data_IF_854314773816
#
_entry.id   IF_854314773816
#
_cell.length_a   1.000
_cell.length_b   1.000
_cell.length_c   1.000
_cell.angle_alpha   90.00
_cell.angle_beta   90.00
_cell.angle_gamma   90.00
#
_symmetry.space_group_name_H-M   'P 1'
#
loop_
_entity.id
_entity.type
_entity.pdbx_description
1 polymer ?
#
# COMPACT_ATOMS: atom_id res chain seq x y z
N UNK A 1 72.51 24.44 -23.90
CA UNK A 1 71.87 23.70 -24.49
C UNK A 1 71.07 22.83 -23.64
N UNK A 2 70.08 23.07 -23.38
CA UNK A 2 68.77 22.61 -22.71
C UNK A 2 68.14 21.72 -23.68
N UNK A 3 68.01 20.68 -23.33
CA UNK A 3 66.66 19.73 -23.74
C UNK A 3 65.42 20.34 -24.20
N UNK A 4 65.14 19.99 -25.79
CA UNK A 4 63.86 20.11 -26.22
C UNK A 4 62.80 19.24 -25.22
N UNK A 5 61.73 19.74 -24.55
CA UNK A 5 60.62 18.31 -23.95
C UNK A 5 59.56 18.08 -25.41
N UNK A 6 59.70 17.05 -25.20
CA UNK A 6 58.69 16.22 -26.21
C UNK A 6 57.22 16.31 -26.14
N UNK A 7 56.15 17.12 -26.44
CA UNK A 7 54.76 17.32 -26.18
C UNK A 7 53.94 15.65 -26.88
N UNK A 8 53.87 14.73 -26.67
CA UNK A 8 52.69 14.01 -26.80
C UNK A 8 52.99 12.69 -25.62
N UNK A 9 52.20 13.60 -24.38
CA UNK A 9 51.57 12.36 -23.42
C UNK A 9 50.11 12.72 -24.15
N UNK A 10 49.70 11.27 -24.74
CA UNK A 10 48.20 11.31 -25.42
C UNK A 10 47.39 11.61 -24.16
N UNK A 11 46.19 12.59 -24.67
CA UNK A 11 45.13 12.53 -23.28
C UNK A 11 44.24 11.17 -24.28
N UNK A 12 44.39 10.27 -22.56
CA UNK A 12 43.45 9.30 -22.45
C UNK A 12 41.43 9.29 -22.70
N UNK A 13 41.85 8.65 -23.97
CA UNK A 13 40.11 8.97 -24.21
C UNK A 13 39.63 8.26 -22.64
N UNK A 14 38.44 9.25 -21.70
CA UNK A 14 37.97 8.99 -20.84
C UNK A 14 37.04 7.16 -21.11
N UNK A 15 37.52 6.43 -20.39
CA UNK A 15 36.78 4.81 -20.18
C UNK A 15 35.57 5.32 -20.10
N UNK A 16 34.75 5.33 -21.59
CA UNK A 16 33.28 5.32 -21.32
C UNK A 16 32.69 4.34 -20.67
N UNK A 17 32.80 4.50 -18.97
CA UNK A 17 31.94 3.43 -18.35
C UNK A 17 30.59 2.81 -18.94
N UNK A 18 31.10 1.63 -18.91
CA UNK A 18 30.12 0.05 -19.50
C UNK A 18 28.68 0.80 -18.66
N UNK A 19 27.69 1.08 -19.91
CA UNK A 19 26.35 1.90 -19.39
C UNK A 19 25.48 0.34 -19.17
N UNK A 20 25.42 -0.20 -17.65
CA UNK A 20 24.43 -0.53 -16.83
C UNK A 20 23.37 -0.61 -18.25
N UNK A 21 22.83 -2.25 -18.65
CA UNK A 21 21.26 -2.29 -19.26
C UNK A 21 20.70 -2.98 -18.27
N UNK A 22 18.90 -2.84 -18.33
CA UNK A 22 18.12 -3.55 -17.64
C UNK A 22 16.34 -3.35 -18.50
N UNK A 23 16.32 -4.43 -17.89
CA UNK A 23 14.69 -4.90 -18.68
C UNK A 23 13.65 -3.43 -18.00
N UNK A 24 14.12 -3.34 -16.80
CA UNK A 24 13.12 -2.02 -15.95
C UNK A 24 13.99 -1.64 -14.61
N UNK A 25 13.60 -0.43 -14.76
CA UNK A 25 13.67 0.69 -13.83
C UNK A 25 12.62 1.36 -13.17
N UNK A 26 12.56 0.65 -11.95
CA UNK A 26 11.64 1.15 -11.13
C UNK A 26 12.15 2.64 -10.16
N UNK A 27 11.37 3.92 -9.89
CA UNK A 27 12.21 4.74 -9.24
C UNK A 27 10.99 5.11 -7.76
N UNK A 28 11.64 4.35 -6.62
CA UNK A 28 10.63 4.40 -5.87
C UNK A 28 11.10 3.05 -5.00
N UNK A 29 11.21 2.63 -4.04
CA UNK A 29 12.03 1.13 -3.24
C UNK A 29 9.59 0.81 -2.42
N UNK A 30 9.51 1.92 -2.54
CA UNK A 30 8.61 1.92 -1.44
C UNK A 30 7.69 0.27 -1.56
N UNK A 31 6.77 0.00 -0.82
CA UNK A 31 5.56 -1.30 -1.08
C UNK A 31 5.05 -1.70 -2.48
N UNK A 32 4.78 -0.38 -3.26
CA UNK A 32 4.61 -0.87 -4.46
C UNK A 32 5.17 -1.32 -5.74
N UNK A 33 6.50 -0.42 -5.54
CA UNK A 33 8.03 -0.40 -6.62
C UNK A 33 8.43 -1.76 -5.48
N UNK A 34 8.77 -1.92 -4.70
CA UNK A 34 9.80 -3.41 -4.28
C UNK A 34 8.77 -4.44 -4.40
N UNK A 35 7.87 -4.56 -4.53
CA UNK A 35 6.78 -5.83 -4.70
C UNK A 35 6.95 -5.64 -6.37
N UNK A 36 7.27 -4.94 -7.27
CA UNK A 36 7.22 -4.64 -8.81
C UNK A 36 8.44 -5.47 -9.24
N UNK A 37 9.32 -4.38 -8.68
CA UNK A 37 10.79 -5.62 -8.95
C UNK A 37 11.09 -6.50 -8.41
N UNK A 38 10.47 -7.08 -7.24
CA UNK A 38 10.86 -8.23 -6.75
C UNK A 38 9.26 -9.43 -7.43
N UNK A 39 8.91 -8.91 -7.79
CA UNK A 39 8.08 -9.58 -9.00
C UNK A 39 8.57 -9.97 -10.22
N UNK A 40 8.93 -9.01 -11.01
CA UNK A 40 9.59 -9.25 -11.83
C UNK A 40 10.89 -10.01 -12.54
N UNK A 41 12.22 -9.62 -11.43
CA UNK A 41 13.49 -10.15 -11.20
C UNK A 41 12.49 -11.82 -10.42
N UNK A 42 11.86 -12.00 -10.21
CA UNK A 42 11.56 -13.66 -9.79
C UNK A 42 11.11 -14.20 -11.33
N UNK A 43 10.74 -13.55 -12.04
CA UNK A 43 10.45 -13.62 -13.21
C UNK A 43 11.69 -13.94 -14.27
N UNK A 44 12.68 -13.47 -13.90
CA UNK A 44 14.07 -13.36 -14.56
C UNK A 44 14.24 -12.18 -15.12
N UNK A 45 13.49 -11.41 -15.46
CA UNK A 45 13.61 -9.70 -15.57
C UNK A 45 15.02 -9.38 -15.12
N UNK A 46 15.37 -8.84 -15.58
CA UNK A 46 16.97 -7.23 -14.90
C UNK A 46 16.04 -6.31 -14.42
N UNK A 47 16.33 -5.69 -13.32
CA UNK A 47 15.45 -4.66 -12.67
C UNK A 47 16.63 -3.86 -12.07
N UNK A 48 17.06 -2.36 -11.97
CA UNK A 48 17.28 -1.76 -11.34
C UNK A 48 16.13 -0.85 -10.63
N UNK A 49 15.97 -0.35 -9.53
CA UNK A 49 15.76 0.34 -8.59
C UNK A 49 16.19 1.31 -7.77
N UNK A 50 15.87 2.28 -8.21
CA UNK A 50 16.37 3.79 -7.60
C UNK A 50 15.50 4.18 -6.45
N UNK A 51 16.36 4.52 -5.10
CA UNK A 51 15.72 5.43 -4.07
C UNK A 51 16.44 6.77 -3.47
N UNK A 52 15.68 7.47 -3.55
CA UNK A 52 16.17 8.85 -2.98
C UNK A 52 16.68 8.69 -1.34
N UNK A 53 15.96 7.87 -0.63
CA UNK A 53 16.39 7.79 0.65
C UNK A 53 17.22 6.28 0.80
N UNK A 54 18.21 5.90 1.90
CA UNK A 54 18.81 4.95 2.01
C UNK A 54 17.52 3.58 2.36
N UNK A 55 18.14 2.55 1.69
CA UNK A 55 16.50 1.33 2.06
C UNK A 55 17.02 1.32 3.69
N UNK A 56 15.70 1.46 4.64
CA UNK A 56 16.21 1.44 5.58
C UNK A 56 16.65 -0.06 6.39
N UNK A 57 17.48 0.03 7.42
CA UNK A 57 17.92 -0.58 8.23
C UNK A 57 16.76 -1.98 8.72
N UNK A 58 17.13 -3.50 8.28
CA UNK A 58 16.58 -4.44 8.40
C UNK A 58 16.41 -4.53 9.59
N UNK A 59 17.17 -3.87 10.82
CA UNK A 59 16.67 -4.25 12.20
C UNK A 59 16.13 -3.02 12.57
N UNK A 60 14.88 -2.35 11.82
CA UNK A 60 14.08 -1.18 12.52
C UNK A 60 13.87 -1.43 14.07
N UNK A 61 13.80 -0.80 14.76
CA UNK A 61 13.65 -0.61 16.36
C UNK A 61 12.09 -1.30 16.47
N UNK A 62 11.53 -1.30 17.27
CA UNK A 62 10.38 -1.35 18.01
C UNK A 62 8.97 -0.95 16.99
N UNK A 63 7.71 -1.71 17.25
CA UNK A 63 6.64 -1.55 16.83
C UNK A 63 5.82 -0.16 16.30
N UNK A 64 5.88 0.44 15.84
CA UNK A 64 5.65 2.07 15.80
C UNK A 64 4.08 2.16 15.22
N UNK A 65 3.87 1.38 15.45
CA UNK A 65 2.11 1.00 15.86
C UNK A 65 1.44 1.64 13.86
N UNK A 66 1.85 1.50 12.83
CA UNK A 66 1.63 1.42 11.47
C UNK A 66 1.57 -0.26 10.94
N UNK A 67 0.01 -0.23 10.57
CA UNK A 67 0.42 -1.45 9.93
C UNK A 67 -0.43 -1.16 8.40
N UNK A 68 -0.63 -2.45 7.64
CA UNK A 68 -1.27 -2.61 6.54
C UNK A 68 -2.44 -3.76 6.61
N UNK A 69 -3.71 -3.71 5.97
CA UNK A 69 -4.65 -4.19 6.00
C UNK A 69 -4.34 -4.95 4.24
N UNK A 70 -3.72 -5.92 4.50
CA UNK A 70 -2.99 -7.07 3.29
C UNK A 70 -4.41 -7.52 2.49
N UNK A 71 -5.35 -7.16 1.51
CA UNK A 71 -5.95 -7.84 0.90
C UNK A 71 -5.90 -9.42 0.58
N UNK A 72 -6.30 -10.55 0.40
CA UNK A 72 -6.48 -11.79 -0.03
C UNK A 72 -5.87 -11.49 -1.43
N UNK A 73 -5.95 -11.18 -2.37
CA UNK A 73 -5.73 -11.12 -3.92
C UNK A 73 -4.27 -10.47 -3.54
N UNK A 74 -4.02 -9.86 -2.88
CA UNK A 74 -2.80 -8.91 -2.37
C UNK A 74 -1.46 -9.90 -2.13
N UNK A 75 -2.05 -10.43 -0.70
CA UNK A 75 -1.58 -11.36 -0.42
C UNK A 75 -0.72 -12.45 -1.24
N UNK A 76 -1.66 -12.96 -2.57
CA UNK A 76 -1.10 -14.05 -3.56
C UNK A 76 -0.28 -13.40 -4.13
N UNK A 77 0.06 -12.22 -4.57
CA UNK A 77 0.85 -11.24 -5.35
C UNK A 77 2.24 -11.16 -4.74
N UNK A 78 1.82 -10.70 -3.24
CA UNK A 78 3.10 -11.08 -1.99
C UNK A 78 3.70 -12.54 -2.20
N UNK A 79 3.13 -13.02 -2.10
CA UNK A 79 3.87 -14.82 -1.97
C UNK A 79 4.47 -15.07 -3.20
N UNK A 80 3.80 -14.96 -4.43
CA UNK A 80 4.14 -14.85 -5.77
C UNK A 80 5.76 -14.31 -6.11
N UNK A 81 6.01 -13.08 -5.34
CA UNK A 81 6.95 -12.18 -5.21
C UNK A 81 8.43 -12.96 -4.13
N UNK A 82 7.95 -13.59 -3.27
CA UNK A 82 8.19 -14.44 -2.36
C UNK A 82 8.71 -13.31 -1.54
N UNK A 83 7.71 -12.36 -1.01
CA UNK A 83 7.92 -11.73 0.23
C UNK A 83 7.16 -12.14 1.10
N UNK A 84 6.12 -12.80 1.23
CA UNK A 84 5.27 -13.45 2.05
C UNK A 84 5.37 -14.18 3.08
N UNK A 85 6.39 -15.01 2.90
CA UNK A 85 7.78 -15.79 3.62
C UNK A 85 8.22 -14.93 4.63
N UNK A 86 9.29 -13.99 4.32
CA UNK A 86 9.87 -13.56 4.61
C UNK A 86 9.64 -12.18 5.89
N UNK A 87 8.28 -12.25 5.82
CA UNK A 87 7.38 -11.54 6.91
C UNK A 87 8.16 -12.04 8.46
N UNK A 88 9.17 -11.28 9.26
CA UNK A 88 9.24 -11.50 9.78
C UNK A 88 8.35 -11.93 11.88
N UNK A 89 7.23 -11.51 11.49
CA UNK A 89 6.05 -11.63 12.20
C UNK A 89 4.70 -12.28 11.28
N UNK A 90 4.04 -13.34 12.31
CA UNK A 90 3.11 -13.65 11.51
C UNK A 90 1.91 -12.77 11.32
N UNK A 91 1.56 -12.70 9.84
CA UNK A 91 0.27 -11.60 9.93
C UNK A 91 -1.21 -12.17 10.36
N UNK A 92 -1.69 -10.92 11.49
CA UNK A 92 -3.28 -11.55 12.16
C UNK A 92 -4.31 -11.74 10.59
N UNK A 93 -4.61 -12.99 11.04
CA UNK A 93 -6.32 -12.90 9.74
C UNK A 93 -7.06 -12.15 10.26
N UNK A 94 -7.82 -11.52 9.17
CA UNK A 94 -9.10 -10.60 9.24
C UNK A 94 -10.41 -11.64 9.21
N UNK A 95 -11.11 -12.42 9.72
CA UNK A 95 -11.53 -13.76 9.60
C UNK A 95 -13.22 -12.91 9.49
N UNK A 96 -13.18 -12.20 10.30
CA UNK A 96 -14.94 -10.84 10.53
C UNK A 96 -14.39 -9.15 10.07
N UNK A 97 -15.53 -9.07 9.76
CA UNK A 97 -15.76 -7.43 9.37
C UNK A 97 -17.14 -6.88 9.67
N UNK A 98 -17.11 -6.34 10.66
CA UNK A 98 -18.52 -5.58 11.46
C UNK A 98 -18.18 -4.06 10.85
N UNK A 99 -19.40 -3.65 10.61
CA UNK A 99 -19.94 -2.54 9.96
C UNK A 99 -21.20 -1.94 10.71
N UNK A 100 -20.91 -1.17 11.44
CA UNK A 100 -22.22 0.01 12.08
C UNK A 100 -21.91 1.00 11.96
N UNK A 101 -23.20 2.78 12.28
CA UNK A 101 -23.18 3.70 12.03
C UNK A 101 -23.70 3.78 13.62
N UNK A 102 -23.13 5.19 14.33
CA UNK A 102 -23.45 5.57 15.18
C UNK A 102 -22.69 6.91 15.89
N UNK A 103 -22.58 7.24 16.63
CA UNK A 103 -21.86 8.44 17.53
C UNK A 103 -21.20 7.75 18.33
N UNK A 104 -19.71 8.67 19.24
CA UNK A 104 -19.07 8.11 19.82
C UNK A 104 -20.21 8.35 21.56
N UNK A 105 -19.69 7.59 21.87
CA UNK A 105 -20.48 7.10 23.61
C UNK A 105 -21.85 6.65 23.07
N UNK A 106 -22.14 6.72 21.95
CA UNK A 106 -23.54 5.72 22.41
C UNK A 106 -23.46 4.31 21.73
N UNK A 107 -24.45 3.73 21.78
CA UNK A 107 -24.58 1.91 21.72
C UNK A 107 -24.74 1.95 20.56
N UNK A 108 -23.95 1.46 19.67
CA UNK A 108 -23.59 1.17 18.09
C UNK A 108 -25.56 0.74 17.69
N UNK A 109 -25.39 1.26 15.90
CA UNK A 109 -26.92 0.97 15.53
C UNK A 109 -27.07 -0.71 15.64
N UNK A 110 -28.19 -0.98 15.90
CA UNK A 110 -28.95 -2.48 16.09
C UNK A 110 -28.92 -3.13 14.68
N UNK A 111 -29.10 -2.20 13.30
CA UNK A 111 -28.73 -2.25 12.28
C UNK A 111 -27.22 -2.07 11.92
N UNK A 112 -26.60 -3.25 11.85
CA UNK A 112 -25.16 -3.94 11.49
C UNK A 112 -25.25 -4.75 10.59
N UNK A 113 -23.85 -4.84 10.09
CA UNK A 113 -23.43 -5.54 8.49
C UNK A 113 -22.32 -6.24 9.17
N UNK A 114 -22.57 -7.85 8.99
CA UNK A 114 -21.54 -8.67 9.78
C UNK A 114 -20.80 -9.43 7.99
N UNK A 115 -19.77 -9.55 7.83
CA UNK A 115 -19.32 -10.90 6.96
C UNK A 115 -18.28 -11.25 8.18
N UNK A 116 -18.76 -13.06 7.67
CA UNK A 116 -17.53 -13.86 8.02
C UNK A 116 -16.72 -14.43 7.01
N UNK A 117 -15.55 -14.75 7.22
CA UNK A 117 -15.15 -15.28 5.75
C UNK A 117 -15.33 -16.97 5.28
N UNK A 118 -15.18 -17.68 6.99
CA UNK A 118 -15.37 -19.06 6.81
C UNK A 118 -17.43 -19.16 6.11
N UNK A 119 -18.26 -18.29 6.36
CA UNK A 119 -19.58 -18.32 6.04
C UNK A 119 -19.68 -18.50 4.27
N UNK A 120 -18.09 -17.66 3.96
CA UNK A 120 -18.21 -17.72 2.63
C UNK A 120 -17.23 -18.36 1.66
N UNK A 121 -16.61 -19.27 2.78
CA UNK A 121 -15.43 -20.24 2.14
C UNK A 121 -14.68 -20.19 1.92
N UNK A 122 -13.60 -19.09 2.75
CA UNK A 122 -12.59 -18.41 2.59
C UNK A 122 -12.09 -18.49 3.77
N UNK A 123 -10.81 -18.26 3.94
CA UNK A 123 -9.70 -18.41 5.00
C UNK A 123 -9.84 -17.31 6.12
N UNK A 124 -9.59 -15.40 5.21
CA UNK A 124 -9.92 -15.02 5.54
C UNK A 124 -10.01 -13.48 4.58
N UNK A 125 -10.51 -12.44 5.11
CA UNK A 125 -11.05 -11.41 3.71
C UNK A 125 -9.26 -10.74 3.74
N UNK A 126 -8.40 -11.04 4.68
CA UNK A 126 -6.90 -10.29 4.26
C UNK A 126 -6.68 -10.54 5.57
N UNK A 127 -5.10 -10.31 5.79
CA UNK A 127 -4.37 -9.88 6.75
C UNK A 127 -3.67 -8.85 7.30
N UNK A 128 -3.58 -8.76 8.50
CA UNK A 128 -2.71 -7.24 9.19
C UNK A 128 -1.35 -7.40 9.31
N UNK A 129 -0.63 -6.33 8.59
CA UNK A 129 0.98 -6.62 8.56
C UNK A 129 1.25 -5.68 8.83
N UNK A 130 2.05 -5.44 10.02
CA UNK A 130 2.88 -4.71 10.62
C UNK A 130 4.16 -3.34 9.10
N UNK A 131 3.84 -2.38 9.13
CA UNK A 131 4.46 -1.60 8.36
C UNK A 131 6.10 -1.83 8.15
N UNK A 132 6.91 -1.89 9.31
CA UNK A 132 7.95 -2.46 9.36
C UNK A 132 8.30 -3.75 8.91
N UNK A 133 7.58 -4.62 9.46
CA UNK A 133 7.84 -6.05 8.78
C UNK A 133 7.55 -6.34 7.15
N UNK A 134 6.63 -5.81 6.68
CA UNK A 134 6.90 -5.37 5.15
C UNK A 134 8.02 -4.77 4.44
N UNK A 135 8.49 -3.99 5.24
CA UNK A 135 9.43 -3.08 4.96
C UNK A 135 11.03 -4.26 5.12
N UNK A 136 10.99 -4.78 6.32
CA UNK A 136 11.83 -6.27 6.25
C UNK A 136 12.04 -6.99 5.15
N UNK A 137 10.61 -7.56 5.16
CA UNK A 137 10.58 -8.66 3.82
C UNK A 137 11.66 -8.03 2.52
N UNK A 138 10.46 -6.74 2.37
CA UNK A 138 11.01 -6.26 0.59
C UNK A 138 12.53 -6.35 1.03
N UNK A 139 13.38 -5.57 1.66
CA UNK A 139 14.45 -4.54 1.86
C UNK A 139 15.31 -6.20 1.94
N UNK A 140 15.01 -7.03 1.80
CA UNK A 140 15.98 -8.56 2.09
C UNK A 140 15.35 -9.55 0.83
N UNK A 141 14.23 -9.20 0.27
CA UNK A 141 14.13 -9.98 -1.24
C UNK A 141 14.53 -8.87 -2.16
N UNK A 142 14.70 -7.94 -2.08
CA UNK A 142 15.48 -6.81 -2.88
C UNK A 142 16.81 -7.01 -2.93
N UNK A 143 17.69 -7.43 -1.73
CA UNK A 143 19.16 -7.49 -1.64
C UNK A 143 19.16 -9.21 -2.17
N UNK A 144 18.31 -10.02 -2.30
CA UNK A 144 18.37 -11.81 -1.99
C UNK A 144 18.35 -12.03 -3.71
N UNK A 145 18.06 -11.20 -4.67
CA UNK A 145 17.64 -11.42 -5.85
C UNK A 145 18.83 -11.19 -7.21
N UNK A 146 19.87 -11.97 -7.63
CA UNK A 146 20.57 -11.75 -8.61
C UNK A 146 20.75 -10.46 -9.79
N UNK A 147 19.38 -10.50 -9.97
CA UNK A 147 19.05 -9.82 -11.83
C UNK A 147 18.17 -8.45 -10.70
N UNK A 148 18.51 -8.18 -9.57
CA UNK A 148 18.05 -6.60 -8.94
C UNK A 148 19.24 -6.01 -8.90
N UNK A 149 19.12 -4.51 -9.34
CA UNK A 149 20.20 -3.44 -8.72
C UNK A 149 19.78 -2.72 -8.02
N UNK A 150 19.92 -2.76 -6.50
CA UNK A 150 19.96 -1.52 -5.74
C UNK A 150 20.66 -0.29 -5.84
N UNK A 151 20.50 0.42 -6.24
CA UNK A 151 20.75 2.19 -6.36
C UNK A 151 19.93 2.98 -5.74
N UNK A 152 20.60 2.88 -4.06
CA UNK A 152 19.59 4.46 -3.04
C UNK A 152 21.03 4.04 -1.75
N UNK A 153 20.96 5.62 -1.38
CA UNK A 153 20.39 6.69 -1.60
C UNK A 153 20.73 7.12 -3.15
N UNK A 154 20.02 7.78 -3.76
CA UNK A 154 20.17 8.33 -5.02
C UNK A 154 18.50 8.82 -5.61
N UNK A 155 18.88 9.81 -6.53
CA UNK A 155 17.96 10.29 -7.49
C UNK A 155 18.65 10.09 -9.11
N UNK A 156 17.26 9.83 -9.92
CA UNK A 156 17.55 9.90 -11.13
C UNK A 156 16.83 10.99 -11.89
N UNK A 157 17.79 11.87 -12.84
CA UNK A 157 17.01 12.29 -14.11
C UNK A 157 16.55 11.08 -15.72
N UNK A 158 15.68 11.28 -15.99
CA UNK A 158 15.13 10.20 -16.74
C UNK A 158 15.04 11.13 -18.69
N UNK A 159 16.05 10.55 -19.27
CA UNK A 159 15.88 10.90 -20.72
C UNK A 159 15.04 9.79 -21.46
N UNK A 160 13.69 10.02 -21.68
CA UNK A 160 13.05 9.35 -22.50
C UNK A 160 13.08 9.16 -23.95
N UNK A 161 13.40 8.19 -24.82
CA UNK A 161 13.16 8.06 -26.49
C UNK A 161 12.31 6.79 -26.94
N UNK A 162 12.04 7.35 -27.85
CA UNK A 162 11.12 6.41 -28.59
C UNK A 162 11.90 4.84 -28.01
N UNK A 163 12.78 4.40 -28.00
CA UNK A 163 13.45 2.98 -28.59
C UNK A 163 13.83 2.61 -26.78
N UNK A 164 14.40 4.20 -25.82
CA UNK A 164 14.74 3.45 -24.66
C UNK A 164 14.47 4.53 -23.22
N UNK A 165 14.84 4.16 -22.33
CA UNK A 165 15.24 5.38 -21.45
C UNK A 165 16.84 5.44 -20.92
N UNK A 166 17.16 6.69 -20.64
CA UNK A 166 18.77 6.77 -20.20
C UNK A 166 18.39 7.69 -18.94
N UNK A 167 18.67 6.71 -17.86
CA UNK A 167 18.28 7.22 -16.77
C UNK A 167 20.26 7.56 -16.29
N UNK A 168 20.04 9.20 -15.62
CA UNK A 168 21.26 9.61 -15.23
C UNK A 168 21.04 9.71 -13.30
N UNK A 169 22.44 9.11 -13.01
CA UNK A 169 22.29 9.27 -11.20
C UNK A 169 22.67 10.43 -10.89
N UNK A 170 22.13 11.14 -9.51
CA UNK A 170 22.78 12.08 -8.43
C UNK A 170 24.30 11.58 -8.53
N UNK A 171 24.62 10.24 -7.81
CA UNK A 171 25.91 10.13 -7.88
C UNK A 171 26.88 10.01 -9.39
N UNK A 172 26.28 10.78 -10.30
CA UNK A 172 27.13 10.57 -11.48
C UNK A 172 27.10 8.96 -12.28
N UNK A 173 26.28 7.91 -12.22
CA UNK A 173 26.29 6.87 -12.94
C UNK A 173 25.26 7.11 -13.64
N UNK A 174 25.13 6.64 -14.21
CA UNK A 174 24.14 6.29 -15.77
C UNK A 174 23.64 4.87 -16.06
N UNK A 175 22.47 4.70 -16.07
CA UNK A 175 21.83 3.10 -16.80
C UNK A 175 21.10 3.43 -18.06
N UNK A 176 21.02 2.24 -19.08
CA UNK A 176 19.59 2.00 -19.71
C UNK A 176 18.89 1.06 -19.16
N UNK A 177 17.30 1.66 -19.83
CA UNK A 177 16.22 0.36 -19.20
C UNK A 177 15.08 0.65 -20.67
N UNK A 178 14.79 -0.48 -20.83
CA UNK A 178 13.69 -0.23 -21.60
C UNK A 178 12.41 0.32 -21.07
N UNK A 179 12.58 0.00 -20.22
CA UNK A 179 10.85 1.33 -19.49
C UNK A 179 10.97 1.72 -18.27
N UNK A 180 10.80 2.83 -17.91
CA UNK A 180 10.36 3.15 -16.67
C UNK A 180 9.14 3.16 -15.78
N UNK A 181 9.10 2.72 -14.82
CA UNK A 181 8.37 2.95 -13.49
C UNK A 181 7.93 3.88 -12.41
N UNK A 182 7.08 4.46 -12.16
CA UNK A 182 7.56 5.83 -11.57
C UNK A 182 6.70 4.98 -10.60
N UNK A 183 7.16 4.51 -8.96
CA UNK A 183 6.41 3.99 -8.08
C UNK A 183 6.62 4.91 -6.74
N UNK A 184 6.65 6.00 -6.84
CA UNK A 184 7.42 7.62 -6.03
C UNK A 184 6.58 8.08 -5.37
N UNK A 185 5.53 7.64 -5.58
CA UNK A 185 4.26 7.96 -4.33
C UNK A 185 3.17 9.67 -4.75
N UNK A 186 2.80 9.98 -4.07
CA UNK A 186 1.89 11.05 -4.45
C UNK A 186 2.54 11.82 -5.09
N UNK A 187 3.69 11.96 -4.76
CA UNK A 187 4.51 13.72 -5.01
C UNK A 187 5.42 13.12 -6.17
N UNK A 188 5.04 12.30 -7.38
CA UNK A 188 5.99 11.72 -8.34
C UNK A 188 6.64 12.90 -9.17
N UNK A 189 7.64 13.13 -9.36
CA UNK A 189 8.60 14.00 -10.25
C UNK A 189 8.38 13.49 -11.43
N UNK A 190 8.58 11.68 -11.30
CA UNK A 190 8.52 11.62 -12.98
C UNK A 190 7.36 11.89 -13.19
N UNK A 191 6.11 11.56 -12.75
CA UNK A 191 4.75 12.13 -13.42
C UNK A 191 4.92 13.60 -13.66
N UNK A 192 5.38 14.82 -12.60
CA UNK A 192 5.21 15.68 -13.40
C UNK A 192 6.07 15.83 -14.61
N UNK A 193 7.41 15.83 -14.18
CA UNK A 193 8.32 15.74 -15.72
C UNK A 193 7.74 15.20 -16.98
N UNK A 194 7.22 14.43 -16.81
CA UNK A 194 6.22 13.68 -18.05
C UNK A 194 4.94 14.87 -18.42
N UNK A 195 4.56 15.59 -17.86
CA UNK A 195 3.57 16.60 -18.11
C UNK A 195 2.12 15.99 -17.62
N UNK A 196 2.31 14.65 -16.73
CA UNK A 196 0.93 14.33 -16.65
C UNK A 196 0.16 14.65 -15.05
N UNK A 197 -0.63 15.17 -15.50
CA UNK A 197 -1.81 16.48 -14.74
C UNK A 197 -2.38 15.38 -13.70
N UNK A 198 -2.52 15.79 -12.56
CA UNK A 198 -3.39 14.74 -11.81
C UNK A 198 -4.30 15.80 -10.97
N UNK A 199 -6.13 15.37 -11.17
CA UNK A 199 -7.07 16.09 -9.94
C UNK A 199 -6.36 15.50 -8.90
N UNK A 200 -7.10 16.49 -7.77
CA UNK A 200 -6.69 16.29 -6.56
C UNK A 200 -7.71 16.64 -5.99
N UNK A 201 -8.29 15.86 -4.86
CA UNK A 201 -9.41 15.93 -3.89
C UNK A 201 -8.97 16.13 -2.36
N UNK A 202 -9.23 17.39 -1.52
CA UNK A 202 -8.74 17.35 -0.22
C UNK A 202 -9.77 17.28 0.68
N UNK A 203 -10.26 16.13 1.38
CA UNK A 203 -11.25 15.98 2.37
C UNK A 203 -11.79 16.86 3.48
N UNK A 204 -9.88 17.51 3.80
CA UNK A 204 -10.29 18.28 4.97
C UNK A 204 -10.33 17.42 6.25
N UNK A 205 -10.09 16.41 5.99
CA UNK A 205 -9.86 15.44 7.14
C UNK A 205 -8.41 15.03 7.24
N UNK A 206 -8.18 14.49 8.49
CA UNK A 206 -6.90 13.76 8.93
C UNK A 206 -7.41 12.48 8.92
N UNK A 207 -6.42 11.38 9.03
CA UNK A 207 -6.16 9.82 9.47
C UNK A 207 -5.24 10.12 10.66
N UNK A 208 -5.89 9.69 11.60
CA UNK A 208 -5.43 9.56 12.95
C UNK A 208 -5.07 8.27 12.93
N UNK A 209 -3.82 7.36 13.58
CA UNK A 209 -3.01 6.32 13.09
C UNK A 209 -2.88 5.37 14.24
N UNK A 210 -2.82 4.82 15.15
CA UNK A 210 -2.10 4.23 16.20
C UNK A 210 -2.35 2.19 16.81
N UNK A 211 -1.53 1.71 17.75
CA UNK A 211 -2.22 0.74 17.91
C UNK A 211 -2.55 0.72 19.84
N UNK A 212 -3.29 0.32 20.08
CA UNK A 212 -3.58 -0.54 21.53
C UNK A 212 -3.85 -1.98 21.80
N UNK A 213 -3.15 -1.84 22.83
CA UNK A 213 -2.99 -3.02 23.60
C UNK A 213 -4.28 -3.27 24.48
N UNK A 214 -5.22 -4.45 24.50
CA UNK A 214 -6.62 -4.55 24.97
C UNK A 214 -6.92 -6.13 25.94
N UNK A 215 -7.80 -5.97 26.69
CA UNK A 215 -7.56 -7.29 27.65
C UNK A 215 -8.42 -7.83 26.90
N UNK A 216 -9.44 -8.24 25.99
CA UNK A 216 -10.81 -9.21 25.84
C UNK A 216 -9.57 -9.44 24.10
N UNK A 217 -9.80 -10.54 23.76
CA UNK A 217 -9.83 -11.23 22.45
C UNK A 217 -10.40 -10.47 21.22
N UNK A 218 -10.20 -9.83 19.96
CA UNK A 218 -10.77 -9.38 19.28
C UNK A 218 -11.31 -10.53 18.13
N UNK A 219 -10.84 -12.01 18.09
CA UNK A 219 -11.29 -12.96 17.61
C UNK A 219 -10.90 -12.65 15.61
N UNK A 220 -10.02 -11.94 15.84
CA UNK A 220 -9.62 -11.54 13.93
C UNK A 220 -10.78 -10.75 13.53
N UNK A 221 -11.75 -10.13 14.34
CA UNK A 221 -12.72 -9.37 13.70
C UNK A 221 -12.11 -7.90 13.48
N UNK A 222 -12.65 -7.14 12.11
CA UNK A 222 -12.49 -5.48 12.02
C UNK A 222 -13.77 -5.20 12.43
N UNK A 223 -13.55 -4.05 13.05
CA UNK A 223 -14.68 -3.00 13.53
C UNK A 223 -14.24 -1.77 12.33
N UNK A 224 -15.44 -1.68 11.59
CA UNK A 224 -15.47 -0.43 11.10
C UNK A 224 -16.97 0.57 11.43
N UNK A 225 -16.86 1.65 12.54
CA UNK A 225 -18.08 2.73 12.62
C UNK A 225 -17.79 3.72 11.77
N UNK A 226 -18.86 4.11 11.06
CA UNK A 226 -19.15 5.50 10.61
C UNK A 226 -19.41 6.58 11.56
N UNK A 227 -18.84 7.13 11.86
CA UNK A 227 -18.91 8.42 12.83
C UNK A 227 -19.37 9.44 12.08
N UNK A 228 -20.28 10.74 12.95
CA UNK A 228 -20.20 12.12 12.24
C UNK A 228 -19.14 13.04 10.95
N UNK A 229 -17.95 12.41 11.65
CA UNK A 229 -16.59 13.39 11.67
C UNK A 229 -15.52 12.25 10.53
N UNK A 230 -16.53 11.32 10.07
CA UNK A 230 -15.69 10.15 9.24
C UNK A 230 -15.40 8.88 10.12
N UNK A 231 -14.83 7.91 9.05
CA UNK A 231 -14.93 6.30 9.77
C UNK A 231 -13.65 6.43 10.63
N UNK A 232 -13.94 5.34 11.54
CA UNK A 232 -12.96 4.69 12.97
C UNK A 232 -13.21 3.49 12.44
N UNK A 233 -11.79 2.70 12.35
CA UNK A 233 -11.76 1.52 12.08
C UNK A 233 -10.94 1.02 13.29
N UNK A 234 -11.05 -0.56 14.32
CA UNK A 234 -10.21 -0.93 14.85
C UNK A 234 -9.91 -2.58 13.86
N UNK A 235 -8.70 -2.63 13.55
CA UNK A 235 -7.88 -3.85 13.29
C UNK A 235 -7.20 -4.37 14.06
N UNK A 236 -8.07 -5.92 13.49
CA UNK A 236 -6.89 -6.94 14.57
C UNK A 236 -5.22 -6.84 14.31
N UNK A 237 -4.39 -7.26 15.43
CA UNK A 237 -3.14 -7.41 15.34
C UNK A 237 -2.84 -8.73 15.86
N UNK A 238 -2.13 -9.48 15.07
CA UNK A 238 -1.26 -10.48 16.72
C UNK A 238 -1.07 -10.06 17.95
N UNK A 239 -1.27 -11.34 18.54
CA UNK A 239 -0.78 -11.33 20.12
C UNK A 239 0.36 -10.30 20.28
N UNK A 240 0.46 -10.12 21.30
CA UNK A 240 2.12 -9.76 21.70
C UNK A 240 2.35 -11.23 22.79
N UNK A 241 3.71 -11.59 22.52
CA UNK A 241 4.62 -12.50 23.36
C UNK A 241 4.53 -11.59 24.70
N UNK A 242 4.53 -12.71 25.57
CA UNK A 242 5.09 -11.85 27.07
C UNK A 242 6.18 -12.24 27.40
N UNK A 243 7.25 -12.71 26.42
CA UNK A 243 8.56 -13.30 26.26
C UNK A 243 9.21 -12.45 25.27
N UNK A 244 8.97 -11.20 24.63
CA UNK A 244 9.24 -10.76 23.64
C UNK A 244 9.59 -9.03 24.64
N UNK A 245 10.56 -8.30 23.66
CA UNK A 245 10.93 -6.85 24.01
C UNK A 245 9.62 -6.26 23.52
N UNK A 246 10.07 -4.93 24.29
CA UNK A 246 8.95 -3.26 23.50
C UNK A 246 7.55 -3.57 24.27
N UNK A 247 7.22 -2.37 23.60
CA UNK A 247 5.75 -1.52 24.54
C UNK A 247 5.04 -2.38 24.41
N UNK A 248 4.65 -3.94 23.34
CA UNK A 248 3.59 -4.67 23.38
C UNK A 248 3.57 -5.91 24.12
N UNK A 249 4.76 -6.19 24.43
CA UNK A 249 5.33 -7.00 25.08
C UNK A 249 5.27 -6.71 26.83
N UNK A 250 5.62 -5.47 26.75
CA UNK A 250 5.45 -5.05 28.69
C UNK A 250 3.31 -4.77 28.60
N UNK A 251 3.09 -4.84 27.76
CA UNK A 251 1.43 -4.40 27.70
C UNK A 251 0.94 -5.85 28.27
N UNK A 252 1.74 -6.69 27.20
CA UNK A 252 1.12 -8.21 27.68
C UNK A 252 1.46 -8.49 29.45
N UNK A 253 2.29 -8.47 29.49
CA UNK A 253 2.52 -8.88 31.12
C UNK A 253 1.93 -7.99 32.16
N UNK A 254 1.43 -7.08 31.87
CA UNK A 254 0.40 -6.65 32.57
C UNK A 254 -0.82 -6.75 32.01
N UNK A 255 -1.47 -7.33 31.79
CA UNK A 255 -2.66 -7.75 31.64
C UNK A 255 -3.24 -7.44 29.75
N UNK A 256 -2.71 -7.04 29.08
CA UNK A 256 -3.17 -6.62 27.70
C UNK A 256 -2.38 -7.53 26.68
N UNK A 257 -2.96 -8.48 26.40
CA UNK A 257 -1.96 -9.23 25.81
C UNK A 257 -2.16 -8.93 24.24
N UNK A 258 -3.42 -8.68 24.27
CA UNK A 258 -4.48 -8.19 22.51
C UNK A 258 -3.93 -7.21 21.89
N UNK A 259 -3.82 -7.22 20.59
CA UNK A 259 -3.79 -5.98 20.44
C UNK A 259 -4.39 -5.89 19.08
N UNK A 260 -4.51 -3.75 18.59
CA UNK A 260 -5.42 -3.71 17.38
C UNK A 260 -4.69 -2.17 17.11
N UNK A 261 -4.61 -2.40 15.51
CA UNK A 261 -4.39 -0.75 15.05
C UNK A 261 -5.89 -0.41 15.10
N UNK A 262 -5.92 1.23 15.21
CA UNK A 262 -6.79 2.02 15.18
C UNK A 262 -6.51 3.09 13.81
N UNK A 263 -7.72 3.21 12.84
CA UNK A 263 -7.59 4.38 11.82
C UNK A 263 -8.58 4.94 12.29
N UNK A 264 -8.79 6.57 12.54
CA UNK A 264 -9.93 7.03 13.20
C UNK A 264 -9.42 8.44 11.95
N UNK A 265 -10.86 8.76 11.29
CA UNK A 265 -10.90 9.71 10.35
C UNK A 265 -11.58 10.89 11.45
N UNK A 266 -10.80 12.43 11.37
CA UNK A 266 -11.17 13.10 11.98
C UNK A 266 -10.80 14.80 11.20
N UNK A 267 -11.78 15.51 11.33
CA UNK A 267 -11.48 17.16 10.72
C UNK A 267 -10.72 17.26 11.35
N UNK A 268 -9.61 18.28 9.98
CA UNK A 268 -7.62 18.52 9.91
C UNK A 268 -7.64 19.35 11.23
N UNK A 269 -8.82 20.26 11.74
CA UNK A 269 -8.65 21.12 12.62
C UNK A 269 -8.68 20.78 14.18
N UNK A 270 -9.07 19.45 14.27
CA UNK A 270 -9.59 18.78 15.64
C UNK A 270 -8.11 18.05 15.76
N UNK A 271 -7.69 17.64 14.54
CA UNK A 271 -6.80 16.83 14.58
C UNK A 271 -5.38 16.42 15.54
N UNK A 272 -4.67 17.61 15.63
CA UNK A 272 -3.76 18.29 16.47
C UNK A 272 -4.31 18.11 18.21
N UNK A 273 -5.25 18.59 18.61
CA UNK A 273 -5.86 18.60 19.95
C UNK A 273 -5.79 17.09 19.96
N UNK A 274 -6.25 16.22 19.35
CA UNK A 274 -6.14 14.73 19.85
C UNK A 274 -4.76 14.22 19.73
N UNK A 275 -3.75 14.77 18.69
CA UNK A 275 -2.48 14.09 18.92
C UNK A 275 -1.84 14.66 20.15
N UNK A 276 -2.04 15.71 20.86
CA UNK A 276 -1.37 16.46 21.93
C UNK A 276 -2.00 15.68 23.19
N UNK A 277 -3.05 14.93 23.34
CA UNK A 277 -3.82 14.22 24.51
C UNK A 277 -2.74 13.86 25.60
N UNK A 278 -2.61 13.49 26.60
CA UNK A 278 -1.83 12.48 26.79
C UNK A 278 -2.65 11.30 26.85
N UNK A 279 -1.93 10.10 27.20
CA UNK A 279 -2.08 8.69 26.16
C UNK A 279 -3.38 7.82 27.19
N UNK A 280 -3.53 8.41 28.54
CA UNK A 280 -4.89 8.01 28.78
C UNK A 280 -6.22 8.77 28.44
N UNK A 281 -5.88 10.00 28.31
CA UNK A 281 -7.14 10.58 27.77
C UNK A 281 -7.80 10.29 26.32
N UNK A 282 -6.61 10.29 25.54
CA UNK A 282 -6.63 9.54 24.46
C UNK A 282 -7.42 8.26 24.33
N UNK A 283 -6.54 7.30 25.04
CA UNK A 283 -7.13 6.10 25.05
C UNK A 283 -9.11 5.49 25.65
N UNK A 284 -9.32 6.88 26.24
CA UNK A 284 -11.08 7.45 26.78
C UNK A 284 -11.32 7.84 25.04
N UNK A 285 -10.31 8.66 24.52
CA UNK A 285 -11.62 9.04 23.23
C UNK A 285 -11.69 7.84 22.36
N UNK A 286 -10.54 6.88 22.19
CA UNK A 286 -11.04 5.84 21.01
C UNK A 286 -11.86 5.11 21.82
N UNK A 287 -11.81 4.36 22.99
CA UNK A 287 -12.89 3.98 24.01
C UNK A 287 -14.38 3.87 23.19
N UNK A 288 -14.76 5.62 23.63
CA UNK A 288 -15.82 6.18 23.46
C UNK A 288 -16.38 6.10 21.83
N UNK A 289 -15.44 6.00 20.85
CA UNK A 289 -15.40 5.84 19.40
C UNK A 289 -15.69 4.14 19.09
N UNK A 290 -14.92 3.19 20.11
CA UNK A 290 -15.03 1.73 19.92
C UNK A 290 -16.01 1.33 20.75
N UNK A 291 -16.83 1.64 21.63
CA UNK A 291 -17.49 0.89 22.55
C UNK A 291 -16.52 0.03 23.39
N UNK A 292 -16.74 -1.02 24.52
CA UNK A 292 -16.25 -1.73 25.79
C UNK A 292 -15.99 -3.33 24.98
N UNK A 293 -16.63 -3.39 24.02
CA UNK A 293 -15.92 -4.95 23.78
C UNK A 293 -14.72 -5.20 24.17
N UNK A 294 -13.64 -5.13 23.73
CA UNK A 294 -12.49 -4.88 23.86
C UNK A 294 -11.62 -5.36 25.57
N UNK A 295 -12.88 -4.41 26.50
CA UNK A 295 -12.58 -4.45 28.08
C UNK A 295 -11.03 -2.82 27.91
N UNK A 296 -10.70 -2.82 28.99
CA UNK A 296 -9.74 -1.86 28.92
C UNK A 296 -8.53 -1.63 28.26
N UNK A 297 -8.24 -0.33 27.57
CA UNK A 297 -7.29 -0.18 27.07
C UNK A 297 -6.02 0.21 26.90
N UNK A 298 -4.97 0.18 26.26
CA UNK A 298 -3.42 0.87 26.79
C UNK A 298 -2.87 1.11 25.00
N UNK A 299 -2.01 2.69 24.68
CA UNK A 299 -2.12 2.83 23.65
C UNK A 299 -0.25 1.95 23.60
N UNK A 300 0.12 1.93 22.66
CA UNK A 300 1.82 1.01 22.29
C UNK A 300 1.66 1.63 20.93
N UNK A 301 2.66 1.99 21.14
CA UNK A 301 3.60 2.74 20.03
C UNK A 301 2.97 3.89 20.08
N UNK A 302 4.17 4.73 18.75
CA UNK A 302 3.41 6.02 18.25
C UNK A 302 1.94 6.55 17.67
N UNK A 303 1.29 8.00 17.84
CA UNK A 303 0.31 8.06 16.94
C UNK A 303 1.17 8.70 15.41
N UNK A 304 0.13 8.47 14.35
CA UNK A 304 0.48 9.32 13.62
C UNK A 304 -1.03 10.20 13.29
N UNK A 305 -0.40 11.41 12.22
CA UNK A 305 -1.39 11.89 11.75
C UNK A 305 -1.11 12.31 10.49
N UNK A 306 -2.26 11.65 9.31
CA UNK A 306 -1.91 12.13 7.85
C UNK A 306 -3.31 12.93 7.32
N UNK A 307 -2.90 14.00 6.43
CA UNK A 307 -3.89 14.61 5.42
C UNK A 307 -4.67 13.76 5.17
N UNK A 308 -5.78 13.61 4.48
CA UNK A 308 -6.59 12.62 3.83
C UNK A 308 -7.01 13.34 2.55
N UNK A 309 -6.22 12.68 1.22
CA UNK A 309 -6.70 13.09 -0.04
C UNK A 309 -6.82 11.80 -0.90
N UNK A 310 -7.73 12.47 -2.00
CA UNK A 310 -7.32 11.57 -3.25
C UNK A 310 -6.87 12.13 -4.32
N UNK A 311 -5.97 11.60 -5.21
CA UNK A 311 -5.28 11.91 -6.35
C UNK A 311 -5.92 10.90 -7.63
N UNK A 312 -5.67 11.66 -8.64
CA UNK A 312 -6.31 10.45 -10.18
C UNK A 312 -5.37 11.23 -11.55
N UNK A 313 -4.53 10.72 -11.35
CA UNK A 313 -3.59 10.92 -12.91
C UNK A 313 -4.24 11.03 -13.85
N UNK A 314 -4.33 12.24 -14.67
CA UNK A 314 -5.22 11.95 -15.91
C UNK A 314 -5.02 10.76 -16.74
N UNK A 315 -3.64 10.02 -16.58
CA UNK A 315 -2.90 9.02 -17.43
C UNK A 315 -1.93 8.45 -16.45
N UNK A 316 -1.90 7.10 -16.98
CA UNK A 316 -0.69 6.24 -16.24
C UNK A 316 -0.09 5.90 -16.71
N UNK A 317 0.38 6.29 -18.42
CA UNK A 317 1.59 5.85 -18.78
C UNK A 317 1.82 7.35 -19.84
N UNK A 318 3.07 6.98 -20.11
CA UNK A 318 3.56 8.00 -21.60
C UNK A 318 4.80 7.07 -22.21
N UNK A 319 5.25 7.75 -23.17
CA UNK A 319 6.56 7.29 -23.75
C UNK A 319 7.88 6.43 -22.92
N UNK A 320 7.94 5.28 -22.73
CA UNK A 320 8.57 4.48 -22.33
C UNK A 320 8.17 4.44 -20.30
N UNK A 321 7.39 5.21 -20.06
CA UNK A 321 7.09 5.20 -18.74
C UNK A 321 5.60 4.76 -18.27
N UNK A 322 5.43 3.69 -17.06
CA UNK A 322 4.54 3.71 -16.32
C UNK A 322 4.23 4.07 -14.68
N UNK A 323 3.11 4.51 -14.48
CA UNK A 323 2.96 5.02 -12.99
C UNK A 323 2.47 3.75 -12.31
N UNK A 324 2.33 3.50 -11.27
CA UNK A 324 2.05 2.48 -10.35
C UNK A 324 2.02 3.08 -8.82
N UNK A 325 0.50 2.72 -8.23
CA UNK A 325 0.19 3.28 -6.74
C UNK A 325 0.44 4.05 -7.01
N UNK A 326 0.51 4.66 -5.28
CA UNK A 326 0.05 6.35 -5.34
C UNK A 326 0.79 7.26 -6.33
N UNK A 327 1.73 6.71 -7.18
CA UNK A 327 1.99 7.92 -8.06
C UNK A 327 1.01 7.72 -9.13
N UNK A 328 -0.02 7.01 -9.50
CA UNK A 328 -0.87 6.72 -10.56
C UNK A 328 -1.96 7.46 -9.90
N UNK A 329 -2.08 6.97 -8.54
CA UNK A 329 -3.73 7.35 -7.61
C UNK A 329 -3.77 7.32 -6.22
N UNK A 330 -4.50 8.08 -5.73
CA UNK A 330 -4.23 7.55 -4.00
C UNK A 330 -5.66 8.11 -3.84
N UNK A 331 -6.51 7.36 -2.81
CA UNK A 331 -7.23 6.99 -2.58
C UNK A 331 -7.89 7.32 -1.01
N UNK A 332 -9.30 7.55 -0.34
CA UNK A 332 -9.10 7.50 0.41
C UNK A 332 -8.92 6.42 1.74
N UNK A 333 -8.44 6.34 3.06
CA UNK A 333 -7.97 5.20 3.68
C UNK A 333 -9.32 4.10 4.21
N UNK A 334 -10.39 4.66 3.90
CA UNK A 334 -11.74 3.66 4.07
C UNK A 334 -11.51 2.14 3.66
N UNK A 335 -11.64 1.64 4.63
CA UNK A 335 -11.20 -0.04 4.40
C UNK A 335 -9.90 -0.45 4.58
N UNK A 336 -9.00 0.75 4.65
CA UNK A 336 -7.10 0.22 4.03
C UNK A 336 -7.10 -0.11 2.68
N UNK A 337 -7.59 0.30 1.66
CA UNK A 337 -7.57 -0.28 0.30
C UNK A 337 -6.55 0.36 -0.46
N UNK A 338 -5.93 1.35 0.16
CA UNK A 338 -5.04 2.33 -0.87
C UNK A 338 -3.71 1.47 -1.49
N UNK A 339 -3.20 0.68 -0.47
CA UNK A 339 -1.99 -0.12 -0.99
C UNK A 339 -2.29 -1.25 -1.42
N UNK A 340 -3.62 -2.07 -1.52
CA UNK A 340 -4.04 -3.34 -2.61
C UNK A 340 -4.54 -2.26 -3.48
N UNK A 341 -4.75 -1.30 -3.71
CA UNK A 341 -5.41 -0.72 -5.25
C UNK A 341 -3.33 -0.38 -6.02
N UNK A 342 -2.95 -0.14 -5.45
CA UNK A 342 -1.01 0.03 -5.95
C UNK A 342 -0.84 -1.89 -6.45
N UNK A 343 -1.39 -2.41 -5.37
CA UNK A 343 -0.96 -3.71 -5.78
C UNK A 343 -1.57 -4.67 -6.85
N UNK A 344 -3.25 -3.55 -7.27
CA UNK A 344 -3.65 -4.49 -8.37
C UNK A 344 -3.12 -3.81 -9.56
N UNK A 345 -2.43 -2.45 -9.31
CA UNK A 345 -1.15 -2.30 -10.52
C UNK A 345 -0.26 -2.55 -10.80
N UNK A 346 1.00 -3.22 -10.03
CA UNK A 346 1.50 -4.25 -9.88
C UNK A 346 1.57 -5.37 -9.98
N UNK A 347 0.50 -6.20 -9.93
CA UNK A 347 0.05 -7.16 -10.81
C UNK A 347 0.10 -6.94 -11.86
N UNK A 348 -0.89 -6.11 -12.44
CA UNK A 348 -1.42 -6.20 -13.81
C UNK A 348 -0.33 -5.67 -14.58
N UNK A 349 0.86 -4.74 -14.24
CA UNK A 349 2.02 -4.56 -15.44
C UNK A 349 3.30 -5.29 -15.17
N UNK A 350 3.08 -6.16 -13.49
CA UNK A 350 4.03 -7.19 -14.21
C UNK A 350 3.31 -8.46 -15.09
N UNK A 351 2.36 -8.79 -15.00
CA UNK A 351 1.57 -10.13 -16.02
C UNK A 351 2.24 -9.77 -17.38
N UNK A 352 1.78 -7.87 -17.53
CA UNK A 352 1.94 -7.65 -19.29
C UNK A 352 3.31 -7.69 -19.42
N UNK A 353 4.52 -6.96 -18.82
CA UNK A 353 6.01 -7.57 -18.93
C UNK A 353 6.60 -8.71 -18.98
N UNK A 354 6.16 -9.61 -18.01
CA UNK A 354 6.14 -11.07 -18.05
C UNK A 354 6.24 -11.80 -19.08
N UNK A 355 4.92 -11.08 -19.96
CA UNK A 355 4.48 -12.04 -20.85
C UNK A 355 5.27 -11.41 -22.09
N UNK A 356 5.89 -10.25 -22.76
CA UNK A 356 6.08 -10.00 -23.31
C UNK A 356 7.25 -9.95 -23.07
N UNK A 357 8.33 -10.29 -22.06
CA UNK A 357 9.58 -11.02 -21.68
C UNK A 357 9.92 -12.38 -22.47
N UNK A 358 9.08 -12.95 -22.11
CA UNK A 358 8.31 -14.22 -22.72
C UNK A 358 8.35 -14.41 -23.89
N UNK A 359 7.50 -13.69 -24.68
CA UNK A 359 7.85 -13.59 -26.09
C UNK A 359 8.87 -12.71 -27.19
N UNK A 360 9.51 -12.53 -26.24
CA UNK A 360 10.90 -11.77 -27.10
C UNK A 360 10.11 -10.07 -27.52
N UNK A 361 9.12 -9.70 -27.10
CA UNK A 361 8.48 -8.09 -27.26
C UNK A 361 9.22 -7.17 -26.64
N UNK A 362 8.70 -6.23 -27.49
CA UNK A 362 9.29 -4.98 -26.42
C UNK A 362 8.57 -4.55 -24.80
N UNK A 363 9.20 -4.97 -24.01
CA UNK A 363 8.84 -4.31 -22.31
C UNK A 363 8.15 -3.10 -22.37
N UNK A 364 8.58 -1.64 -22.67
CA UNK A 364 8.18 -0.30 -23.13
C UNK A 364 7.12 0.01 -24.58
N UNK A 365 6.90 -1.07 -25.34
CA UNK A 365 5.86 -1.07 -26.54
C UNK A 365 4.83 -0.07 -25.72
N UNK A 366 4.29 0.97 -26.63
CA UNK A 366 3.55 1.90 -26.53
C UNK A 366 2.03 0.82 -26.33
N UNK A 367 1.55 -0.36 -26.79
CA UNK A 367 0.92 -1.10 -26.94
C UNK A 367 0.76 -1.87 -25.67
N UNK A 368 1.98 -2.04 -24.99
CA UNK A 368 2.05 -2.90 -23.70
C UNK A 368 1.61 -2.17 -22.54
N UNK A 369 1.98 -1.18 -22.64
CA UNK A 369 1.36 0.72 -21.63
C UNK A 369 -0.03 0.86 -21.82
N UNK A 370 -0.09 0.68 -23.35
CA UNK A 370 -1.79 1.37 -23.81
C UNK A 370 -3.28 0.32 -22.70
N UNK A 371 -2.56 -0.95 -23.09
CA UNK A 371 -3.23 -1.97 -22.75
C UNK A 371 -3.04 -1.90 -20.95
N UNK A 372 -2.28 -1.93 -20.50
CA UNK A 372 -1.74 -1.52 -18.43
C UNK A 372 -2.89 -0.35 -18.24
N UNK A 373 -2.80 0.91 -19.06
CA UNK A 373 -3.61 1.63 -19.02
C UNK A 373 -5.28 1.31 -19.31
N UNK A 374 -5.51 1.18 -19.94
CA UNK A 374 -6.87 0.51 -20.02
C UNK A 374 -7.59 -0.68 -19.20
N UNK A 375 -6.42 -1.39 -18.53
CA UNK A 375 -6.79 -2.61 -17.50
C UNK A 375 -6.73 -1.54 -16.14
N UNK A 376 -6.39 -0.91 -16.01
CA UNK A 376 -5.88 -0.20 -14.52
C UNK A 376 -7.06 0.90 -14.14
N UNK A 377 -7.22 2.09 -15.42
CA UNK A 377 -7.47 3.49 -14.86
C UNK A 377 -9.28 3.22 -14.45
N UNK A 378 -9.74 2.54 -15.04
CA UNK A 378 -11.13 2.58 -15.21
C UNK A 378 -11.40 1.82 -13.33
N UNK A 379 -10.39 0.57 -13.01
CA UNK A 379 -10.45 -0.03 -11.49
C UNK A 379 -10.07 1.22 -10.49
N UNK A 380 -9.25 2.08 -11.21
CA UNK A 380 -9.00 2.91 -9.84
C UNK A 380 -9.71 4.26 -9.56
N UNK A 381 -10.42 4.27 -10.60
CA UNK A 381 -11.57 5.39 -11.17
C UNK A 381 -12.82 5.20 -10.39
N UNK A 382 -13.50 3.87 -10.60
CA UNK A 382 -13.84 2.66 -9.98
C UNK A 382 -14.38 3.01 -8.22
N UNK A 383 -12.74 2.42 -7.76
CA UNK A 383 -12.57 2.44 -6.23
C UNK A 383 -12.28 4.07 -5.23
N UNK A 384 -12.15 5.10 -6.45
CA UNK A 384 -11.74 6.23 -6.29
C UNK A 384 -13.09 6.72 -5.88
N UNK A 385 -14.53 6.69 -7.00
CA UNK A 385 -15.80 7.08 -6.95
C UNK A 385 -16.62 6.16 -5.51
N UNK A 386 -16.22 5.14 -5.70
CA UNK A 386 -17.06 4.45 -4.39
C UNK A 386 -16.06 5.04 -2.86
N UNK A 387 -15.03 5.15 -3.12
CA UNK A 387 -14.41 5.40 -1.68
C UNK A 387 -15.03 7.04 -1.26
N UNK A 388 -15.51 7.58 -2.24
CA UNK A 388 -15.81 9.73 -2.09
C UNK A 388 -16.98 9.08 -2.05
N UNK A 389 -17.80 8.11 -2.29
CA UNK A 389 -19.35 8.40 -2.37
C UNK A 389 -19.55 7.95 -0.52
N UNK A 390 -19.06 6.73 -0.29
CA UNK A 390 -18.60 6.26 1.21
C UNK A 390 -18.79 7.58 2.04
N UNK A 391 -17.48 8.20 1.73
CA UNK A 391 -16.77 9.06 2.65
C UNK A 391 -18.15 10.04 2.61
N UNK A 392 -18.47 10.52 1.74
CA UNK A 392 -19.34 11.65 1.56
C UNK A 392 -21.50 11.20 2.39
N UNK A 393 -21.49 9.80 1.85
CA UNK A 393 -22.63 9.16 2.65
C UNK A 393 -22.62 9.41 3.73
N UNK A 394 -20.91 9.31 4.52
CA UNK A 394 -20.97 8.38 6.00
C UNK A 394 -20.51 9.46 6.86
N UNK A 395 -19.95 10.76 6.19
CA UNK A 395 -19.03 11.82 6.74
C UNK A 395 -20.11 13.02 6.90
N UNK A 396 -21.36 12.77 7.25
CA UNK A 396 -22.15 13.73 7.45
C UNK A 396 -22.91 13.54 8.75
N UNK A 397 -24.12 14.33 9.19
CA UNK A 397 -25.09 13.64 10.24
C UNK A 397 -26.58 14.06 9.91
N UNK A 398 -27.16 14.11 9.06
CA UNK A 398 -28.36 15.11 8.08
C UNK A 398 -29.16 14.06 8.28
N UNK A 399 -29.84 13.78 9.29
CA UNK A 399 -30.83 13.25 9.80
C UNK A 399 -31.66 12.16 8.28
N UNK A 400 -32.37 12.80 7.33
CA UNK A 400 -32.69 11.66 6.06
C UNK A 400 -31.62 10.72 5.19
N UNK A 401 -30.32 11.03 5.80
CA UNK A 401 -28.96 10.31 4.88
C UNK A 401 -28.71 9.57 5.76
N UNK A 402 -29.21 10.03 7.23
CA UNK A 402 -28.45 8.48 8.45
C UNK A 402 -29.68 7.68 8.16
N UNK A 403 -30.82 8.05 7.79
CA UNK A 403 -31.87 6.88 7.85
C UNK A 403 -31.57 5.83 6.57
N UNK A 404 -31.51 7.02 5.35
CA UNK A 404 -31.19 6.02 4.37
C UNK A 404 -29.92 5.45 4.33
N UNK A 405 -28.86 5.81 4.97
CA UNK A 405 -27.77 4.76 5.01
C UNK A 405 -27.89 3.73 5.84
N UNK A 406 -28.59 3.62 7.11
CA UNK A 406 -28.89 2.65 7.84
C UNK A 406 -30.36 1.67 7.20
N UNK A 407 -30.42 2.05 6.73
CA UNK A 407 -31.40 0.93 5.22
C UNK A 407 -30.56 0.39 4.74
N UNK A 408 -29.55 1.02 3.98
CA UNK A 408 -28.49 0.49 2.44
C UNK A 408 -27.63 -0.62 3.61
N UNK A 409 -27.12 0.10 4.52
CA UNK A 409 -26.83 -1.34 5.61
C UNK A 409 -27.48 -2.67 5.63
N UNK A 410 -28.91 -1.74 5.96
CA UNK A 410 -29.37 -3.51 6.38
C UNK A 410 -29.81 -4.43 5.54
N UNK A 411 -29.95 -3.63 3.83
CA UNK A 411 -30.56 -4.15 2.60
C UNK A 411 -29.07 -5.05 2.31
N UNK A 412 -28.00 -4.54 2.08
CA UNK A 412 -26.63 -5.05 2.04
C UNK A 412 -26.59 -6.49 2.99
N UNK A 413 -27.21 -6.46 4.05
CA UNK A 413 -26.94 -7.73 5.12
C UNK A 413 -27.84 -8.79 4.67
N UNK A 414 -29.42 -8.41 3.93
CA UNK A 414 -30.05 -9.11 3.70
C UNK A 414 -29.94 -9.98 2.47
N UNK A 415 -29.42 -9.00 1.66
CA UNK A 415 -29.11 -10.07 0.28
C UNK A 415 -27.88 -10.12 -0.36
N UNK A 416 -27.78 -11.91 -0.15
CA UNK A 416 -26.74 -12.24 -0.32
C UNK A 416 -25.41 -12.26 -1.48
N UNK A 417 -26.49 -11.83 -2.81
CA UNK A 417 -25.87 -11.55 -3.42
C UNK A 417 -24.74 -10.12 -3.52
N UNK A 418 -25.44 -8.88 -3.03
CA UNK A 418 -24.92 -7.28 -2.77
C UNK A 418 -23.77 -8.08 -1.62
N UNK A 419 -24.04 -8.55 -0.72
CA UNK A 419 -23.10 -8.88 0.60
C UNK A 419 -21.75 -10.22 -0.10
N UNK A 420 -22.08 -10.58 -0.79
CA UNK A 420 -20.96 -11.85 -1.95
C UNK A 420 -19.95 -10.40 -2.58
N UNK A 421 -20.85 -9.55 -3.07
CA UNK A 421 -19.89 -8.30 -4.43
C UNK A 421 -19.35 -7.48 -3.20
N UNK A 422 -19.56 -6.94 -2.40
CA UNK A 422 -18.52 -6.10 -0.68
C UNK A 422 -17.50 -7.14 -0.77
N UNK A 423 -18.20 -8.36 -0.31
CA UNK A 423 -16.81 -9.42 0.00
C UNK A 423 -15.86 -9.41 -0.73
N UNK A 424 -15.98 -9.75 -2.43
CA UNK A 424 -15.16 -10.06 -3.05
C UNK A 424 -14.05 -8.85 -3.69
N UNK A 425 -14.90 -7.21 -3.23
CA UNK A 425 -14.06 -5.93 -3.33
C UNK A 425 -12.88 -6.16 -2.52
N UNK A 426 -13.38 -6.16 -0.86
CA UNK A 426 -12.83 -6.57 0.55
C UNK A 426 -11.19 -7.21 -0.31
N UNK A 427 -11.94 -8.26 -0.76
CA UNK A 427 -10.40 -9.63 -0.86
C UNK A 427 -9.64 -8.81 -1.46
N UNK A 428 -10.16 -7.78 -2.59
CA UNK A 428 -8.87 -7.00 -3.54
C UNK A 428 -9.09 -8.60 -5.20
N UNK A 429 -10.60 -9.25 -5.24
CA UNK A 429 -10.78 -10.05 -6.03
C UNK A 429 -12.16 -9.84 -7.34
N UNK A 430 -12.58 -8.51 -6.70
CA UNK A 430 -13.49 -7.48 -7.22
C UNK A 430 -12.93 -7.10 -8.78
N UNK A 431 -13.88 -6.62 -9.35
CA UNK A 431 -13.45 -6.28 -10.68
C UNK A 431 -12.77 -7.04 -11.95
N UNK A 432 -13.20 -7.15 -13.00
CA UNK A 432 -12.98 -7.78 -14.14
C UNK A 432 -12.33 -8.99 -13.97
N UNK A 433 -11.59 -9.52 -14.63
CA UNK A 433 -10.97 -11.38 -14.47
C UNK A 433 -9.81 -10.82 -13.63
N UNK A 434 -10.02 -11.14 -12.49
CA UNK A 434 -8.58 -10.85 -11.70
C UNK A 434 -7.25 -11.32 -12.29
N UNK A 435 -6.07 -10.39 -12.36
CA UNK A 435 -4.95 -10.91 -12.86
C UNK A 435 -4.85 -12.02 -12.34
N UNK A 436 -3.61 -13.13 -13.17
CA UNK A 436 -3.25 -14.63 -12.56
C UNK A 436 -2.80 -14.31 -11.15
N UNK A 437 -1.59 -13.31 -11.19
CA UNK A 437 -1.36 -13.43 -9.55
C UNK A 437 -2.07 -13.02 -8.52
N UNK A 438 -2.95 -11.92 -8.90
CA UNK A 438 -4.19 -11.97 -7.79
C UNK A 438 -5.42 -13.11 -7.65
N UNK A 439 -5.32 -13.94 -8.63
CA UNK A 439 -5.86 -14.79 -8.13
C UNK A 439 -4.95 -16.42 -7.19
N UNK A 440 -3.87 -16.04 -7.29
CA UNK A 440 -2.69 -16.94 -6.30
C UNK A 440 -2.54 -18.26 -7.49
N UNK A 441 -2.29 -18.05 -9.18
CA UNK A 441 -1.92 -18.74 -9.99
C UNK A 441 -0.22 -18.87 -10.10
N UNK A 442 0.31 -17.73 -9.34
CA UNK A 442 1.76 -17.95 -9.11
C UNK A 442 2.35 -17.07 -10.40
N UNK A 443 3.68 -16.55 -10.33
CA UNK A 443 4.46 -16.44 -11.61
C UNK A 443 4.53 -17.97 -12.59
N UNK A 444 4.31 -17.73 -13.68
CA UNK A 444 4.87 -18.45 -14.47
C UNK A 444 6.28 -18.59 -15.28
N UNK A 445 6.64 -19.37 -14.68
CA UNK A 445 8.24 -19.27 -15.75
C UNK A 445 8.11 -19.09 -16.98
N UNK A 446 9.50 -17.80 -17.40
CA UNK A 446 9.58 -17.17 -18.97
C UNK A 446 9.71 -18.84 -19.49
N UNK A 447 9.30 -19.65 -20.16
CA UNK A 447 9.73 -20.76 -21.00
C UNK A 447 10.90 -20.81 -22.08
#
# INVERSE_FOLDING_TARGET
MLPEADPTEAAGTPEVASETEVDVLVIGAGPAGGTLASTLATAGLSVAVVDAQALPPMELPAFDGRAYAIAAGSRNLLAAAGLWDLLPETPCPITGIRVSDGQPGERPSPLRLHFDAAAMGEEAFGWMVEARSLRVALNARLRALPNIQVLAPTTAMLERRPEDVVARLSDGRSLRAWLAVSAEGRNSTLRGGAGIGAARLDYRTSGIVCAIAHERPHHGTALEAFLPNGPFAQLPLSDASTDGEGERSQAAREGFPHASAIVWSERSSLAPHFMAMAPEAFTREVARRMGDHLGKLRLVGGRWSYPLSALQAMRFTDTRLALVGDAAHGIHPIAGQGLNVGFRDVAALAELLIAAKAAGEDVGAPALLAAYQAARRPDSLMMLGATHALERLFGNDIAPVRIARRLGIAAVDRIPALKGFFARQAMGLGGGAASGLLAGRGILPAG
#
